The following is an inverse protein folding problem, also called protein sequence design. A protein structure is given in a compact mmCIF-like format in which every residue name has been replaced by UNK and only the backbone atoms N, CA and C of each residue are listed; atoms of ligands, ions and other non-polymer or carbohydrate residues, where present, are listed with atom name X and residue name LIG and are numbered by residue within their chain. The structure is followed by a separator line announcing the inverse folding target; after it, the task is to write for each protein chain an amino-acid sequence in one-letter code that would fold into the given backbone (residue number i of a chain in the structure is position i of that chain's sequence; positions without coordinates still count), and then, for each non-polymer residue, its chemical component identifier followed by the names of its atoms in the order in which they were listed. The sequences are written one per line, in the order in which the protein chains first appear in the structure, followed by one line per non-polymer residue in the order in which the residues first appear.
data_IF_597457553681
#
_entry.id   IF_597457553681
#
_cell.length_a   1.000
_cell.length_b   1.000
_cell.length_c   1.000
_cell.angle_alpha   90.00
_cell.angle_beta   90.00
_cell.angle_gamma   90.00
#
_symmetry.space_group_name_H-M   'P 1'
#
loop_
_entity.id
_entity.type
_entity.pdbx_description
1 polymer ?
#
# COMPACT_ATOMS: atom_id res chain seq x y z
N UNK A 1 11.59 -7.53 17.16
CA UNK A 1 11.92 -6.68 17.75
C UNK A 1 11.69 -5.41 16.78
N UNK A 2 10.59 -4.17 17.15
CA UNK A 2 10.66 -3.19 16.76
C UNK A 2 11.20 -2.41 16.79
N UNK A 3 11.80 -1.68 15.82
CA UNK A 3 12.96 -0.10 16.37
C UNK A 3 12.03 0.91 16.40
N UNK A 4 12.14 1.16 17.63
CA UNK A 4 11.53 2.66 18.12
C UNK A 4 11.34 3.54 17.02
N UNK A 5 10.01 4.60 17.20
CA UNK A 5 10.25 5.40 15.80
C UNK A 5 11.45 6.18 16.39
N UNK A 6 11.46 6.66 17.32
CA UNK A 6 12.74 7.22 18.09
C UNK A 6 14.53 6.81 17.01
N UNK A 7 14.74 6.02 17.20
CA UNK A 7 15.91 4.86 16.23
C UNK A 7 15.37 5.35 14.81
N UNK A 8 14.40 5.31 14.21
CA UNK A 8 14.36 5.46 12.51
C UNK A 8 15.11 7.36 12.60
N UNK A 9 14.04 7.82 13.48
CA UNK A 9 14.49 9.11 13.54
C UNK A 9 15.70 9.56 13.63
N UNK A 10 16.92 9.08 14.12
CA UNK A 10 18.15 9.26 15.00
C UNK A 10 18.84 8.50 13.39
N UNK A 11 18.16 7.59 12.28
CA UNK A 11 19.20 6.94 11.57
C UNK A 11 18.80 7.45 10.74
N UNK A 12 17.68 8.26 9.59
CA UNK A 12 17.09 9.18 9.23
C UNK A 12 18.25 10.75 9.01
N UNK A 13 18.36 10.94 10.35
CA UNK A 13 19.51 12.19 10.30
C UNK A 13 18.74 13.47 10.90
N UNK A 14 17.70 12.75 11.14
CA UNK A 14 16.66 14.70 11.32
C UNK A 14 16.77 14.44 13.03
N UNK A 15 17.50 13.72 14.39
CA UNK A 15 17.32 13.84 15.26
C UNK A 15 18.74 13.75 15.37
N UNK A 16 19.50 14.99 16.53
CA UNK A 16 20.55 15.17 17.32
C UNK A 16 20.20 14.17 18.57
N UNK A 17 21.65 13.53 18.85
CA UNK A 17 21.42 12.51 19.94
C UNK A 17 21.76 13.45 21.05
N UNK A 18 21.08 13.20 22.38
CA UNK A 18 20.59 13.53 23.32
C UNK A 18 22.10 13.78 24.31
N UNK A 19 22.49 14.57 24.71
CA UNK A 19 23.37 14.66 25.20
C UNK A 19 22.90 14.54 26.97
N UNK A 20 23.61 13.98 27.33
CA UNK A 20 23.84 13.10 28.81
C UNK A 20 23.83 14.43 29.66
N UNK A 21 23.09 15.37 30.43
CA UNK A 21 23.04 16.18 30.79
C UNK A 21 23.80 15.66 32.24
N UNK A 22 25.01 16.24 33.18
CA UNK A 22 25.23 15.54 34.76
C UNK A 22 24.92 16.91 35.13
N UNK A 23 24.43 16.45 36.56
CA UNK A 23 23.75 17.36 37.97
C UNK A 23 24.45 18.50 37.69
N UNK A 24 23.98 19.87 37.93
CA UNK A 24 24.48 21.18 38.46
C UNK A 24 24.55 20.96 39.99
N UNK A 25 25.07 21.09 40.46
CA UNK A 25 25.57 21.21 42.48
C UNK A 25 25.34 23.17 42.21
N UNK A 26 24.69 23.68 43.40
CA UNK A 26 24.45 24.98 43.66
C UNK A 26 25.80 25.86 43.65
N UNK A 27 25.59 27.06 42.76
CA UNK A 27 26.18 28.35 43.57
C UNK A 27 25.85 29.58 42.89
N UNK A 28 25.79 30.07 44.10
CA UNK A 28 24.60 31.96 43.49
C UNK A 28 25.01 32.62 42.80
N UNK A 29 24.13 33.64 42.44
CA UNK A 29 24.14 34.97 41.68
C UNK A 29 24.96 35.94 41.80
N UNK A 30 25.38 35.97 40.51
CA UNK A 30 26.67 37.43 40.76
C UNK A 30 26.07 38.41 39.17
N UNK A 31 25.40 39.03 39.37
CA UNK A 31 24.90 40.54 38.50
C UNK A 31 26.39 41.15 37.55
N UNK A 32 26.19 40.23 36.21
CA UNK A 32 26.93 41.66 35.54
C UNK A 32 25.98 42.15 33.78
N UNK A 33 25.68 43.09 34.17
CA UNK A 33 25.16 43.38 33.29
C UNK A 33 25.98 43.69 31.49
N UNK A 34 26.08 43.05 30.49
CA UNK A 34 26.65 43.29 29.56
C UNK A 34 25.77 43.07 28.13
N UNK A 35 25.13 43.46 27.08
CA UNK A 35 25.32 43.59 25.67
C UNK A 35 24.07 42.52 25.29
N UNK A 36 23.22 43.02 24.94
CA UNK A 36 22.37 41.74 23.83
C UNK A 36 23.03 41.65 22.36
N UNK A 37 23.97 40.97 22.25
CA UNK A 37 23.93 40.44 20.85
C UNK A 37 22.67 40.38 20.02
N UNK A 38 22.01 40.73 19.49
CA UNK A 38 20.98 40.29 18.47
C UNK A 38 21.52 39.21 17.86
N UNK A 39 21.38 37.51 17.85
CA UNK A 39 21.30 36.45 16.87
C UNK A 39 20.47 37.50 15.84
N UNK A 40 21.51 36.93 14.75
CA UNK A 40 20.86 37.18 13.34
C UNK A 40 20.27 36.07 13.90
N UNK A 41 18.43 36.00 13.76
CA UNK A 41 17.46 35.24 13.15
C UNK A 41 17.96 34.32 11.91
N UNK A 42 18.32 33.18 12.47
CA UNK A 42 18.32 31.96 11.02
C UNK A 42 17.72 31.96 10.03
N UNK A 43 17.95 32.37 8.81
CA UNK A 43 16.68 32.10 7.71
C UNK A 43 15.70 31.55 7.94
N UNK A 44 14.40 31.87 8.22
CA UNK A 44 13.50 30.92 7.91
C UNK A 44 13.37 30.84 7.02
N UNK A 45 13.67 29.44 6.59
CA UNK A 45 13.36 28.71 4.92
C UNK A 45 12.14 29.46 4.64
N UNK A 46 12.11 30.52 3.84
CA UNK A 46 11.05 30.75 3.73
C UNK A 46 9.44 30.03 3.35
N UNK A 47 8.34 30.03 4.18
CA UNK A 47 7.70 29.63 4.35
C UNK A 47 6.53 28.72 2.61
N UNK A 48 6.90 29.84 1.97
CA UNK A 48 6.27 30.05 0.48
C UNK A 48 7.22 28.74 -0.11
N UNK A 49 8.40 28.36 0.07
CA UNK A 49 9.03 27.58 -0.05
C UNK A 49 8.90 26.14 0.28
N UNK A 50 8.70 26.08 1.77
CA UNK A 50 8.32 24.89 1.66
C UNK A 50 6.86 24.36 1.91
N UNK A 51 5.72 25.05 1.44
CA UNK A 51 4.62 24.72 0.96
C UNK A 51 5.28 24.14 -0.75
N UNK A 52 5.77 25.16 -1.57
CA UNK A 52 5.82 24.59 -2.79
C UNK A 52 6.58 23.59 -3.08
N UNK A 53 7.58 23.22 -1.98
CA UNK A 53 8.29 21.49 -1.95
C UNK A 53 7.30 20.70 -1.84
N UNK A 54 6.62 21.01 -0.41
CA UNK A 54 5.19 20.02 -0.31
C UNK A 54 4.19 19.48 -1.58
N UNK A 55 3.75 21.05 -2.13
CA UNK A 55 2.94 20.78 -3.48
C UNK A 55 3.46 19.65 -4.48
N UNK A 56 4.72 20.07 -4.93
CA UNK A 56 5.72 19.22 -5.65
C UNK A 56 5.67 17.48 -5.33
N UNK A 57 6.00 17.44 -4.15
CA UNK A 57 5.99 16.36 -3.77
C UNK A 57 4.49 15.72 -3.80
N UNK A 58 3.60 16.58 -3.51
CA UNK A 58 1.96 15.33 -3.29
C UNK A 58 1.93 15.28 -4.87
N UNK A 59 2.27 16.18 -5.84
CA UNK A 59 2.35 16.08 -7.40
C UNK A 59 2.84 14.86 -7.65
N UNK A 60 3.97 14.39 -7.44
CA UNK A 60 5.10 13.53 -8.39
C UNK A 60 4.02 12.32 -7.63
N UNK A 61 3.95 11.87 -6.21
CA UNK A 61 3.20 10.99 -5.44
C UNK A 61 1.87 10.41 -6.30
N UNK A 62 1.15 11.72 -6.36
CA UNK A 62 -0.11 11.38 -7.19
C UNK A 62 0.08 10.90 -8.60
N UNK A 63 0.87 11.43 -9.35
CA UNK A 63 1.32 10.82 -10.60
C UNK A 63 1.88 9.41 -10.43
N UNK A 64 2.72 9.35 -9.36
CA UNK A 64 3.46 8.06 -9.20
C UNK A 64 2.38 6.66 -8.82
N UNK A 65 1.47 7.02 -8.17
CA UNK A 65 0.08 6.33 -7.51
C UNK A 65 -0.79 5.65 -9.11
N UNK A 66 -0.57 7.27 -9.65
CA UNK A 66 -1.89 6.90 -11.30
C UNK A 66 -0.65 6.01 -12.34
N UNK A 67 0.47 5.77 -12.32
CA UNK A 67 1.45 5.56 -12.95
C UNK A 67 1.06 3.53 -12.58
N UNK A 68 1.26 3.34 -11.24
CA UNK A 68 1.32 2.09 -10.54
C UNK A 68 -0.24 1.56 -10.73
N UNK A 69 -1.43 2.33 -10.59
CA UNK A 69 -2.84 1.99 -10.70
C UNK A 69 -2.79 1.29 -11.97
N UNK A 70 -2.18 2.46 -13.10
CA UNK A 70 -2.27 1.68 -14.50
C UNK A 70 -1.40 0.68 -14.71
N UNK A 71 -0.36 0.45 -14.36
CA UNK A 71 0.15 -0.89 -14.59
C UNK A 71 -0.28 -2.42 -13.82
N UNK A 72 -0.94 -1.90 -12.38
CA UNK A 72 -1.91 -3.21 -12.28
C UNK A 72 -3.03 -3.36 -12.79
N UNK A 73 -3.43 -2.45 -13.21
CA UNK A 73 -4.76 -2.62 -14.17
C UNK A 73 -4.54 -2.97 -15.66
N UNK A 74 -3.36 -2.64 -16.76
CA UNK A 74 -2.74 -3.15 -17.63
C UNK A 74 -2.29 -4.67 -17.33
N UNK A 75 -1.66 -5.28 -16.36
CA UNK A 75 -1.29 -6.76 -16.04
C UNK A 75 -3.03 -6.94 -15.45
N UNK A 76 -3.59 -6.79 -14.87
CA UNK A 76 -5.17 -7.13 -14.47
C UNK A 76 -5.84 -7.65 -15.92
N UNK A 77 -5.85 -6.66 -17.12
CA UNK A 77 -6.30 -6.69 -18.19
C UNK A 77 -5.73 -7.70 -19.14
N UNK A 78 -4.44 -7.80 -19.37
CA UNK A 78 -3.81 -9.02 -19.86
C UNK A 78 -4.03 -10.11 -19.18
N UNK A 79 -3.87 -10.64 -17.52
CA UNK A 79 -4.07 -11.59 -17.52
C UNK A 79 -5.37 -12.12 -17.43
N UNK A 80 -6.90 -10.92 -17.36
CA UNK A 80 -7.87 -11.70 -17.59
C UNK A 80 -8.27 -12.28 -19.62
N UNK A 81 -7.19 -11.00 -19.72
CA UNK A 81 -7.51 -11.47 -21.70
C UNK A 81 -6.58 -13.02 -21.95
N UNK A 82 -5.39 -13.31 -21.49
CA UNK A 82 -5.40 -14.82 -21.64
C UNK A 82 -6.42 -15.91 -21.17
N UNK A 83 -6.55 -15.87 -19.84
CA UNK A 83 -8.07 -16.50 -19.01
C UNK A 83 -9.22 -17.10 -20.31
N UNK A 84 -9.75 -15.29 -20.52
CA UNK A 84 -10.91 -15.80 -21.71
C UNK A 84 -10.20 -16.08 -22.74
N UNK A 85 -9.21 -15.93 -23.45
CA UNK A 85 -8.86 -16.84 -24.87
C UNK A 85 -8.58 -18.03 -24.48
N UNK A 86 -8.27 -18.70 -23.19
CA UNK A 86 -7.99 -20.21 -22.39
C UNK A 86 -9.17 -20.96 -23.11
N UNK A 87 -10.44 -20.43 -22.07
CA UNK A 87 -11.97 -20.92 -22.25
C UNK A 87 -12.42 -20.71 -23.04
N UNK A 88 -12.05 -19.64 -24.54
CA UNK A 88 -12.91 -19.09 -25.79
C UNK A 88 -13.30 -20.52 -26.53
N UNK A 89 -14.49 -21.07 -26.56
CA UNK A 89 -15.02 -21.93 -27.26
C UNK A 89 -14.96 -23.51 -26.34
N UNK A 90 -14.77 -23.75 -24.61
CA UNK A 90 -14.67 -24.28 -24.54
C UNK A 90 -15.81 -24.78 -23.10
N UNK A 91 -16.46 -23.91 -23.11
CA UNK A 91 -17.84 -23.66 -22.34
C UNK A 91 -18.73 -24.67 -22.59
N UNK A 92 -19.23 -25.39 -22.05
CA UNK A 92 -19.91 -26.93 -21.92
C UNK A 92 -21.87 -26.24 -22.26
N UNK A 93 -21.94 -25.28 -21.40
CA UNK A 93 -22.68 -24.60 -21.19
C UNK A 93 -24.02 -24.85 -22.32
N UNK A 94 -25.18 -25.36 -21.77
CA UNK A 94 -26.58 -25.82 -22.68
C UNK A 94 -27.70 -24.99 -22.00
N UNK A 95 -28.44 -24.52 -22.50
CA UNK A 95 -29.60 -23.78 -22.12
C UNK A 95 -30.65 -24.66 -21.74
N UNK A 96 -30.80 -25.67 -22.55
CA UNK A 96 -31.30 -27.11 -22.29
C UNK A 96 -31.52 -27.39 -21.51
N UNK A 97 -30.08 -27.36 -20.18
CA UNK A 97 -29.71 -28.38 -19.16
C UNK A 97 -30.28 -28.10 -17.71
N UNK A 98 -31.56 -28.70 -17.67
CA UNK A 98 -32.76 -28.89 -16.70
C UNK A 98 -32.22 -29.48 -14.97
N UNK A 99 -31.17 -30.68 -15.29
CA UNK A 99 -31.11 -31.46 -14.22
C UNK A 99 -29.98 -31.29 -12.90
N UNK A 100 -29.98 -30.83 -12.16
CA UNK A 100 -29.47 -29.83 -11.18
C UNK A 100 -28.22 -31.55 -10.79
N UNK A 101 -26.54 -31.01 -10.31
CA UNK A 101 -25.80 -31.42 -9.90
C UNK A 101 -24.87 -30.27 -8.86
N UNK A 102 -25.43 -31.35 -7.77
CA UNK A 102 -24.40 -30.73 -7.01
C UNK A 102 -22.92 -30.87 -6.64
N UNK A 103 -22.01 -29.97 -6.41
CA UNK A 103 -20.76 -30.53 -5.66
C UNK A 103 -20.01 -29.33 -5.19
N UNK A 104 -18.87 -29.61 -4.09
CA UNK A 104 -17.79 -28.90 -3.22
C UNK A 104 -17.72 -27.87 -4.07
N UNK A 105 -17.60 -26.74 -3.58
CA UNK A 105 -16.39 -25.95 -4.12
C UNK A 105 -16.24 -24.64 -2.66
N UNK A 106 -15.01 -24.56 -2.36
CA UNK A 106 -14.36 -24.67 -0.76
C UNK A 106 -15.09 -24.76 -0.19
N UNK A 107 -15.97 -23.78 1.19
CA UNK A 107 -16.78 -24.08 2.27
C UNK A 107 -18.25 -24.34 2.34
N UNK A 108 -18.82 -24.50 0.93
CA UNK A 108 -20.05 -24.32 0.23
C UNK A 108 -20.14 -25.59 -1.18
N UNK A 109 -21.60 -25.66 -0.92
CA UNK A 109 -22.05 -27.18 -1.79
C UNK A 109 -22.87 -25.86 -3.17
N UNK A 110 -22.20 -26.08 -4.33
CA UNK A 110 -22.76 -25.48 -5.49
C UNK A 110 -23.33 -26.30 -6.11
N UNK A 111 -24.77 -26.04 -7.12
CA UNK A 111 -25.02 -26.51 -7.99
C UNK A 111 -24.84 -25.91 -9.22
N UNK A 112 -24.54 -26.66 -10.00
CA UNK A 112 -24.84 -26.59 -11.61
C UNK A 112 -25.96 -27.21 -12.38
N UNK A 113 -26.18 -26.62 -13.59
CA UNK A 113 -27.07 -27.29 -14.46
C UNK A 113 -27.03 -27.91 -15.46
N UNK A 114 -26.91 -29.09 -15.71
CA UNK A 114 -26.52 -30.28 -17.03
C UNK A 114 -27.40 -31.03 -17.51
N UNK A 115 -27.15 -31.02 -18.46
CA UNK A 115 -27.99 -32.13 -19.60
C UNK A 115 -28.17 -33.36 -18.95
N UNK A 116 -28.75 -34.38 -19.41
CA UNK A 116 -28.69 -36.15 -19.19
C UNK A 116 -27.33 -36.55 -19.73
N UNK A 117 -26.90 -36.25 -20.41
CA UNK A 117 -25.79 -36.31 -21.48
C UNK A 117 -24.11 -36.30 -20.63
N UNK A 118 -24.52 -34.94 -20.49
CA UNK A 118 -23.56 -34.00 -19.46
C UNK A 118 -23.11 -34.82 -18.01
N UNK A 119 -24.61 -35.38 -17.28
CA UNK A 119 -24.33 -35.75 -16.44
C UNK A 119 -23.64 -36.95 -16.00
N UNK A 120 -24.31 -38.29 -16.86
CA UNK A 120 -23.78 -39.33 -17.01
C UNK A 120 -22.51 -39.24 -17.61
N UNK A 121 -21.42 -38.34 -18.48
CA UNK A 121 -20.19 -38.22 -18.92
C UNK A 121 -19.39 -37.75 -17.41
N UNK A 122 -20.05 -36.81 -16.65
CA UNK A 122 -19.15 -36.04 -15.57
C UNK A 122 -19.14 -37.82 -14.79
N UNK A 123 -20.25 -38.22 -14.66
CA UNK A 123 -20.26 -39.73 -13.65
C UNK A 123 -19.45 -40.60 -14.15
N UNK A 124 -18.26 -40.52 -15.61
CA UNK A 124 -17.68 -41.73 -15.80
C UNK A 124 -16.30 -40.87 -15.89
N UNK A 125 -16.09 -39.57 -15.97
CA UNK A 125 -15.11 -38.93 -15.33
C UNK A 125 -14.46 -38.34 -17.16
N UNK A 126 -15.41 -38.36 -18.09
CA UNK A 126 -15.36 -37.79 -19.11
C UNK A 126 -15.33 -36.70 -19.69
N UNK A 127 -15.71 -35.83 -18.36
CA UNK A 127 -16.10 -34.33 -18.94
C UNK A 127 -15.03 -33.26 -17.54
#
# INVERSE_FOLDING_TARGET
MSDSLRDQLLKAGFAEKPKQQSKPSAQKPSHVANRAKTRPAAPDVDLAHAYARRAQAERAESAQAQREAERVAREKKERKQKLAALLAGKALNDGDADTPRHFPHGNKIRRIYCTREQLAAINRGEL
#
